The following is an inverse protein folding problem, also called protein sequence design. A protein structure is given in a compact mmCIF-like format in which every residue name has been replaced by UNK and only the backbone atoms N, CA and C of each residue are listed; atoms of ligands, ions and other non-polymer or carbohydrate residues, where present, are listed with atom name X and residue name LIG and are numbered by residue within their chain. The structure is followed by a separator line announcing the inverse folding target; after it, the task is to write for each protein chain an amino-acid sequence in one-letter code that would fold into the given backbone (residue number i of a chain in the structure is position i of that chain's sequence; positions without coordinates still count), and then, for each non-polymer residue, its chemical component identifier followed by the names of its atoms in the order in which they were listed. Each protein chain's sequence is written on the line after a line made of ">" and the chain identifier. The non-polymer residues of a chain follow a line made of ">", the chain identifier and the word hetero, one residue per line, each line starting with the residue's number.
data_IF_009137964706
#
_entry.id   IF_009137964706
#
_cell.length_a   1.000
_cell.length_b   1.000
_cell.length_c   1.000
_cell.angle_alpha   90.00
_cell.angle_beta   90.00
_cell.angle_gamma   90.00
#
_symmetry.space_group_name_H-M   'P 1'
#
loop_
_entity.id
_entity.type
_entity.pdbx_description
1 polymer ?
#
# COMPACT_ATOMS: atom_id res chain seq x y z
N UNK A 1 6.36 -33.07 -4.79
CA UNK A 1 6.23 -32.43 -4.40
C UNK A 1 5.66 -31.67 -4.23
N UNK A 2 5.37 -30.73 -4.16
CA UNK A 2 4.96 -30.30 -3.69
C UNK A 2 5.00 -29.01 -4.02
N UNK A 3 4.37 -29.38 -4.46
CA UNK A 3 3.74 -28.15 -5.52
C UNK A 3 3.49 -27.10 -4.82
N UNK A 4 3.21 -27.79 -3.83
CA UNK A 4 1.94 -26.75 -2.95
C UNK A 4 2.89 -25.68 -2.64
N UNK A 5 4.02 -26.06 -2.48
CA UNK A 5 4.29 -24.38 -2.74
C UNK A 5 4.80 -23.66 -2.97
N UNK A 6 4.10 -23.12 -3.93
CA UNK A 6 4.03 -21.88 -4.19
C UNK A 6 5.34 -21.39 -3.64
N UNK A 7 6.10 -20.54 -3.50
CA UNK A 7 6.69 -19.92 -2.84
C UNK A 7 6.66 -18.50 -3.88
N UNK A 8 6.72 -16.99 -2.88
CA UNK A 8 7.23 -16.29 -4.29
C UNK A 8 8.13 -16.07 -4.02
N UNK A 9 9.23 -16.29 -5.07
CA UNK A 9 10.34 -16.01 -5.85
C UNK A 9 10.18 -14.88 -6.46
N UNK A 10 10.20 -14.03 -5.68
CA UNK A 10 10.56 -11.79 -5.57
C UNK A 10 11.47 -11.37 -4.82
N UNK A 11 11.46 -10.55 -5.90
CA UNK A 11 12.09 -9.50 -4.54
C UNK A 11 11.75 -8.43 -4.10
N UNK A 12 12.19 -7.86 -2.83
CA UNK A 12 11.39 -6.59 -2.29
C UNK A 12 12.22 -5.20 -1.98
N UNK A 13 11.64 -4.66 -1.97
CA UNK A 13 12.69 -3.12 -2.01
C UNK A 13 11.65 -2.49 -0.92
N UNK A 14 12.63 -1.95 -0.25
CA UNK A 14 12.17 -0.89 0.91
C UNK A 14 12.26 0.35 0.48
N UNK A 15 11.24 1.69 1.14
CA UNK A 15 11.02 2.97 0.99
C UNK A 15 11.16 3.45 2.17
N UNK A 16 10.88 4.57 2.45
CA UNK A 16 10.85 4.98 4.03
C UNK A 16 10.58 6.09 3.73
N UNK A 17 9.53 6.93 4.44
CA UNK A 17 9.63 8.64 4.76
C UNK A 17 8.35 9.06 5.62
N UNK A 18 8.26 10.84 5.57
CA UNK A 18 7.48 11.13 6.79
C UNK A 18 6.24 10.83 6.33
N UNK A 19 5.23 10.89 7.13
CA UNK A 19 3.99 11.18 6.39
C UNK A 19 3.73 12.42 6.63
N UNK A 20 2.46 12.83 5.36
CA UNK A 20 2.14 14.04 5.09
C UNK A 20 0.96 14.77 6.32
N UNK A 21 1.25 15.60 6.59
CA UNK A 21 -0.32 16.22 7.47
C UNK A 21 -1.39 16.05 7.16
N UNK A 22 -1.59 15.68 5.48
CA UNK A 22 -2.92 15.15 5.44
C UNK A 22 -2.81 13.99 4.92
N UNK A 23 -1.79 13.02 5.28
CA UNK A 23 -2.19 11.80 5.64
C UNK A 23 -1.40 11.20 4.28
N UNK A 24 -0.86 12.12 3.14
CA UNK A 24 -0.47 12.10 2.03
C UNK A 24 1.30 10.83 2.07
N UNK A 25 1.17 10.06 1.41
CA UNK A 25 2.51 9.25 1.39
C UNK A 25 3.45 9.85 0.89
N UNK A 26 3.38 11.33 -0.13
CA UNK A 26 4.59 12.17 -0.16
C UNK A 26 5.57 11.13 -0.83
N UNK A 27 6.72 11.48 -0.38
CA UNK A 27 7.80 10.68 -0.98
C UNK A 27 8.09 9.50 -1.42
N UNK A 28 7.45 9.06 0.02
CA UNK A 28 7.75 7.23 0.06
C UNK A 28 7.04 6.89 -1.86
N UNK A 29 5.84 7.64 -1.57
CA UNK A 29 4.52 7.10 -3.12
C UNK A 29 5.58 7.48 -4.23
N UNK A 30 6.57 8.83 -4.17
CA UNK A 30 7.14 9.14 -5.73
C UNK A 30 8.37 7.84 -5.61
N UNK A 31 8.78 7.72 -4.92
CA UNK A 31 10.26 7.21 -4.51
C UNK A 31 9.73 6.04 -5.50
N UNK A 32 8.92 4.90 -4.59
CA UNK A 32 8.00 3.89 -5.32
C UNK A 32 7.77 3.82 -6.56
N UNK A 33 7.21 4.43 -6.84
CA UNK A 33 6.83 4.46 -8.29
C UNK A 33 7.48 5.24 -9.29
N UNK A 34 8.74 5.71 -8.82
CA UNK A 34 9.76 6.06 -9.58
C UNK A 34 10.76 4.79 -10.12
N UNK A 35 10.97 3.92 -8.82
CA UNK A 35 11.72 2.80 -8.89
C UNK A 35 10.57 1.78 -10.14
N UNK A 36 9.86 1.65 -9.87
CA UNK A 36 9.22 0.57 -10.95
C UNK A 36 9.08 1.66 -12.14
N UNK A 37 9.21 2.45 -12.20
CA UNK A 37 9.12 3.04 -13.98
C UNK A 37 10.30 3.19 -14.16
N UNK A 38 11.77 2.57 -13.51
CA UNK A 38 12.89 3.17 -14.19
C UNK A 38 13.72 1.30 -14.13
N UNK A 39 12.89 0.49 -13.22
CA UNK A 39 13.33 -1.07 -13.38
C UNK A 39 12.25 -2.19 -13.71
N UNK A 40 12.67 -2.61 -14.91
CA UNK A 40 11.66 -3.34 -15.24
C UNK A 40 11.00 -4.45 -14.75
N UNK A 41 10.22 -4.65 -13.88
CA UNK A 41 9.65 -5.50 -13.03
C UNK A 41 7.75 -5.57 -12.85
N UNK A 42 7.53 -6.88 -12.08
CA UNK A 42 5.62 -6.92 -11.83
C UNK A 42 5.65 -6.46 -10.51
N UNK A 43 5.06 -5.39 -10.01
CA UNK A 43 4.58 -5.26 -8.42
C UNK A 43 3.75 -6.13 -8.35
N UNK A 44 4.19 -6.76 -7.15
CA UNK A 44 2.88 -7.87 -7.25
C UNK A 44 2.40 -7.76 -5.73
N UNK A 45 2.69 -6.77 -4.77
CA UNK A 45 2.28 -6.47 -3.40
C UNK A 45 3.09 -5.40 -2.50
N UNK A 46 2.20 -4.42 -1.54
CA UNK A 46 2.93 -3.70 -0.67
C UNK A 46 2.48 -4.13 0.47
N UNK A 47 3.60 -3.80 1.41
CA UNK A 47 2.93 -3.39 2.81
C UNK A 47 3.98 -2.79 3.27
N UNK A 48 2.65 -2.37 4.47
CA UNK A 48 2.91 -0.73 5.22
C UNK A 48 2.95 -1.07 6.90
N UNK A 49 4.05 -0.27 7.21
CA UNK A 49 4.15 -0.03 8.61
C UNK A 49 4.46 1.13 8.86
N UNK A 50 3.56 1.81 10.41
CA UNK A 50 4.07 3.11 10.57
C UNK A 50 4.76 3.11 11.97
N UNK A 51 5.50 4.06 11.85
CA UNK A 51 6.41 3.88 13.51
C UNK A 51 6.09 5.25 13.88
N UNK A 52 5.42 4.90 14.70
CA UNK A 52 4.73 6.27 15.41
C UNK A 52 5.71 6.86 16.12
N UNK A 53 6.99 6.42 16.99
CA UNK A 53 7.44 6.72 17.42
C UNK A 53 8.78 8.30 17.00
N UNK A 54 8.84 7.60 15.66
CA UNK A 54 9.90 8.57 14.18
C UNK A 54 8.57 9.32 13.45
N UNK A 55 7.25 8.56 13.67
CA UNK A 55 6.11 9.40 12.61
C UNK A 55 6.84 9.18 11.36
N UNK A 56 7.57 7.80 10.75
CA UNK A 56 7.85 7.57 9.36
C UNK A 56 7.15 6.43 8.81
N UNK A 57 6.65 6.44 8.12
CA UNK A 57 6.60 5.17 7.34
C UNK A 57 7.81 4.69 6.04
N UNK A 58 7.05 3.03 6.71
CA UNK A 58 7.81 2.57 5.77
C UNK A 58 6.94 1.59 4.86
N UNK A 59 7.60 1.88 3.73
CA UNK A 59 6.15 1.02 2.43
C UNK A 59 7.71 -0.09 2.16
N UNK A 60 7.21 -1.63 1.94
CA UNK A 60 7.92 -2.13 0.93
C UNK A 60 7.28 -3.15 -0.11
N UNK A 61 7.80 -3.16 -1.17
CA UNK A 61 7.11 -3.38 -2.50
C UNK A 61 7.45 -5.19 -2.95
N UNK A 62 7.16 -5.96 -2.86
CA UNK A 62 7.26 -7.02 -3.26
C UNK A 62 7.40 -7.16 -5.01
N UNK A 63 8.06 -7.42 -5.92
CA UNK A 63 8.15 -7.64 -6.99
C UNK A 63 8.71 -8.73 -7.83
N UNK A 64 8.83 -9.17 -9.03
CA UNK A 64 9.67 -10.10 -10.37
C UNK A 64 9.72 -9.15 -11.11
N UNK A 65 10.94 -9.82 -11.68
CA UNK A 65 11.67 -9.28 -12.94
C UNK A 65 10.71 -9.95 -14.11
N UNK A 66 10.02 -8.50 -14.63
CA UNK A 66 9.12 -8.66 -16.14
C UNK A 66 10.24 -8.60 -17.00
N UNK A 67 10.99 -8.63 -16.93
CA UNK A 67 12.05 -8.58 -18.38
C UNK A 67 11.84 -7.07 -19.01
N UNK A 68 11.07 -6.94 -20.00
CA UNK A 68 11.41 -6.05 -20.95
C UNK A 68 10.63 -4.80 -20.75
N UNK A 69 9.34 -5.11 -20.39
CA UNK A 69 8.38 -4.42 -19.71
C UNK A 69 8.52 -3.55 -18.73
N UNK A 70 8.55 -2.31 -18.45
CA UNK A 70 8.27 -2.12 -16.74
C UNK A 70 6.50 -1.60 -16.85
N UNK A 71 6.02 -2.10 -15.44
CA UNK A 71 5.03 -1.63 -14.90
C UNK A 71 5.09 -0.10 -14.97
N UNK A 72 4.05 0.78 -14.70
CA UNK A 72 3.79 1.75 -14.19
C UNK A 72 3.00 1.26 -13.01
N UNK A 73 3.12 2.13 -12.24
CA UNK A 73 2.57 1.91 -10.68
C UNK A 73 1.57 3.17 -9.75
N UNK A 74 0.60 3.36 -9.64
CA UNK A 74 0.09 5.02 -8.48
C UNK A 74 0.02 4.45 -7.70
N UNK A 75 0.58 4.91 -6.19
CA UNK A 75 -0.05 4.54 -4.54
C UNK A 75 -1.33 5.52 -4.48
N UNK A 76 -2.17 5.23 -3.27
CA UNK A 76 -2.67 6.06 -2.73
C UNK A 76 -3.64 5.91 -1.51
N UNK A 77 -3.35 6.68 -1.20
CA UNK A 77 -4.29 7.00 0.51
C UNK A 77 -5.06 7.29 0.59
N UNK A 78 -5.93 6.73 2.02
CA UNK A 78 -7.54 7.02 2.08
C UNK A 78 -7.69 7.46 2.80
N UNK A 79 -7.93 7.93 4.34
CA UNK A 79 -8.26 8.02 5.28
C UNK A 79 -9.90 7.16 5.58
N UNK A 80 -9.92 6.36 6.07
CA UNK A 80 -11.49 5.96 6.89
C UNK A 80 -11.55 6.42 8.32
N UNK A 81 -11.00 7.51 8.98
CA UNK A 81 -11.57 8.39 9.75
C UNK A 81 -10.61 7.36 11.05
N UNK A 82 -10.73 8.10 12.19
CA UNK A 82 -10.63 7.74 13.42
C UNK A 82 -11.91 6.48 13.85
N UNK A 83 -11.56 5.08 14.77
CA UNK A 83 -12.02 4.57 15.02
C UNK A 83 -11.22 4.00 16.19
N UNK A 84 -12.19 4.85 17.32
CA UNK A 84 -12.30 4.65 18.88
C UNK A 84 -12.38 3.23 19.35
N UNK A 85 -13.33 2.75 19.46
CA UNK A 85 -13.19 1.21 19.74
C UNK A 85 -13.74 0.45 18.01
N UNK A 86 -13.63 -0.93 18.01
CA UNK A 86 -13.35 -2.08 17.08
C UNK A 86 -15.01 -2.72 17.08
N UNK A 87 -15.93 -2.40 17.81
CA UNK A 87 -17.02 -2.79 17.73
C UNK A 87 -17.73 -2.96 16.59
N UNK A 88 -18.90 -4.19 16.80
CA UNK A 88 -19.33 -4.20 15.00
C UNK A 88 -19.86 -3.29 14.21
N UNK A 89 -20.41 -2.64 15.05
CA UNK A 89 -20.91 -1.04 13.67
C UNK A 89 -19.75 -0.22 13.68
N UNK A 90 -18.32 -0.15 14.41
CA UNK A 90 -17.60 0.37 13.54
C UNK A 90 -16.70 -0.18 12.42
N UNK A 91 -16.81 -1.54 13.05
CA UNK A 91 -16.07 -2.67 12.10
C UNK A 91 -17.19 -2.21 10.55
N UNK A 92 -17.90 -2.32 10.46
CA UNK A 92 -19.21 -2.70 9.43
C UNK A 92 -18.74 -0.98 9.16
N UNK A 93 -18.64 -0.08 9.58
CA UNK A 93 -18.31 1.79 8.41
C UNK A 93 -16.90 1.36 8.41
N UNK A 94 -15.91 0.94 8.40
CA UNK A 94 -14.50 1.20 8.25
C UNK A 94 -14.97 -0.08 7.26
N UNK A 95 -15.46 -1.39 6.96
CA UNK A 95 -15.46 -2.08 5.63
C UNK A 95 -15.84 -1.37 4.48
N UNK A 96 -17.27 -0.45 4.73
CA UNK A 96 -17.83 0.03 3.83
C UNK A 96 -17.14 1.16 3.38
N UNK A 97 -16.60 2.26 3.93
CA UNK A 97 -15.22 2.89 3.55
C UNK A 97 -14.27 2.21 2.56
N UNK A 98 -13.75 1.19 3.11
CA UNK A 98 -12.72 0.48 2.59
C UNK A 98 -13.25 0.06 0.97
N UNK A 99 -14.30 -0.73 0.70
CA UNK A 99 -14.93 -0.98 -0.58
C UNK A 99 -15.20 0.07 -1.25
N UNK A 100 -15.62 0.71 -0.65
CA UNK A 100 -16.34 2.52 -1.03
C UNK A 100 -14.80 2.82 -1.62
N UNK A 101 -13.90 3.29 -1.35
CA UNK A 101 -12.51 3.90 -1.87
C UNK A 101 -12.42 2.88 -2.84
N UNK A 102 -12.10 1.68 -2.93
CA UNK A 102 -11.61 0.73 -3.97
C UNK A 102 -12.12 1.14 -5.32
N UNK A 103 -14.03 1.29 -4.75
CA UNK A 103 -14.40 1.37 -5.96
C UNK A 103 -14.26 2.45 -7.10
N UNK A 104 -13.51 3.84 -6.61
CA UNK A 104 -13.26 4.82 -7.21
C UNK A 104 -12.30 4.65 -8.07
N UNK A 105 -11.34 3.22 -7.43
CA UNK A 105 -9.94 3.13 -8.52
C UNK A 105 -9.86 1.96 -9.23
N UNK A 106 -9.23 2.13 -10.31
CA UNK A 106 -9.35 0.91 -11.75
C UNK A 106 -8.00 0.55 -11.01
N UNK A 107 -8.40 -0.69 -11.87
CA UNK A 107 -6.81 -1.60 -11.72
C UNK A 107 -5.85 -1.97 -10.75
N UNK A 108 -6.90 -2.00 -9.45
CA UNK A 108 -6.21 -2.43 -7.88
C UNK A 108 -5.47 -3.28 -7.88
N UNK A 109 -4.02 -3.33 -7.70
CA UNK A 109 -3.28 -4.75 -7.53
C UNK A 109 -3.16 -5.23 -5.75
N UNK A 110 -2.94 -4.50 -5.15
CA UNK A 110 -3.30 -4.79 -4.02
C UNK A 110 -3.33 -3.98 -2.84
N UNK A 111 -3.81 -3.89 -1.76
CA UNK A 111 -3.62 -3.07 -0.32
C UNK A 111 -3.26 -3.52 0.58
N UNK A 112 -3.18 -2.20 1.45
CA UNK A 112 -3.12 -2.28 2.58
C UNK A 112 -3.34 -1.66 3.63
N UNK A 113 -3.81 -1.85 4.81
CA UNK A 113 -4.18 -0.61 6.08
C UNK A 113 -3.02 -0.70 7.43
N UNK A 114 -2.93 0.66 7.25
CA UNK A 114 -2.30 0.72 8.85
C UNK A 114 -2.96 2.26 9.26
N UNK A 115 -2.56 2.26 10.82
CA UNK A 115 -3.40 2.83 12.01
C UNK A 115 -2.69 3.52 12.51
N UNK A 116 -2.51 4.84 12.78
CA UNK A 116 -1.49 5.66 13.28
C UNK A 116 -1.78 5.94 14.75
N UNK A 117 -1.14 6.69 15.47
CA UNK A 117 -0.97 6.96 17.19
C UNK A 117 -2.63 7.58 17.05
N UNK A 118 -3.40 7.98 16.57
CA UNK A 118 -4.27 9.03 16.97
C UNK A 118 -5.68 8.03 16.54
N UNK A 119 -4.94 6.52 16.28
CA UNK A 119 -6.39 6.02 15.94
C UNK A 119 -7.17 5.98 14.66
N UNK A 120 -6.22 6.60 13.77
CA UNK A 120 -7.02 7.11 12.07
C UNK A 120 -6.88 5.70 11.05
N UNK A 121 -7.64 5.23 10.74
CA UNK A 121 -7.80 4.14 10.34
C UNK A 121 -7.33 4.92 8.27
N UNK A 122 -5.99 4.03 7.86
CA UNK A 122 -5.64 4.45 6.45
C UNK A 122 -5.27 3.23 5.78
N UNK A 123 -6.21 3.32 4.54
CA UNK A 123 -5.86 2.21 3.33
C UNK A 123 -5.06 2.62 2.39
N UNK A 124 -4.22 1.94 1.89
CA UNK A 124 -2.95 2.34 0.82
C UNK A 124 -3.38 1.24 -0.08
N UNK A 125 -3.75 1.67 -1.45
CA UNK A 125 -3.99 0.87 -2.49
C UNK A 125 -2.66 0.65 -3.49
N UNK A 126 -2.43 -0.06 -4.44
CA UNK A 126 -1.48 0.18 -5.13
C UNK A 126 -2.14 -0.10 -6.17
N UNK A 127 -2.18 0.53 -7.76
CA UNK A 127 -3.31 0.45 -8.91
C UNK A 127 -2.05 0.53 -9.95
N UNK A 128 -2.14 -0.09 -11.07
CA UNK A 128 -1.44 -0.12 -12.25
C UNK A 128 -1.93 1.06 -13.26
N UNK A 129 -0.91 1.46 -13.22
CA UNK A 129 -0.88 3.01 -14.01
C UNK A 129 -0.46 2.86 -15.50
N UNK A 130 -0.98 2.94 -16.22
CA UNK A 130 -0.91 2.24 -17.84
C UNK A 130 -0.26 3.43 -18.45
#
# INVERSE_FOLDING_TARGET
>A
MNAAKEQFHGKFKLFTGTLGADLSLGAVAKEAEEFVRKNPCAPKSIGVEYLEGEKRLVLSLGYRDAGEQPYAIALHAVSLGVAESLDAGELARLEKGMTAAADKLQNVLCHELFVTEKREFVMVFMTAAK
#
